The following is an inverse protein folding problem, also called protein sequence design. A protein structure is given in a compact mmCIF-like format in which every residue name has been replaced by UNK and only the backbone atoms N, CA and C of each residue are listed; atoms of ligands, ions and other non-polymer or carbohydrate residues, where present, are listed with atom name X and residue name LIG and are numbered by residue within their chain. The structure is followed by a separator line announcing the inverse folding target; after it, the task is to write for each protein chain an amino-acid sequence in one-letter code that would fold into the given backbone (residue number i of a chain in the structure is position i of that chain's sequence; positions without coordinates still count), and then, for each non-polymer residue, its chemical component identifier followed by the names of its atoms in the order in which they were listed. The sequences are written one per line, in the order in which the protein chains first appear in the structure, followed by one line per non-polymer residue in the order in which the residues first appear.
data_IF_305955648234
#
_entry.id   IF_305955648234
#
_cell.length_a   1.000
_cell.length_b   1.000
_cell.length_c   1.000
_cell.angle_alpha   90.00
_cell.angle_beta   90.00
_cell.angle_gamma   90.00
#
_symmetry.space_group_name_H-M   'P 1'
#
loop_
_entity.id
_entity.type
_entity.pdbx_description
1 polymer ?
#
# COMPACT_ATOMS: atom_id res chain seq x y z
N UNK A 1 6.60 23.22 5.81
CA UNK A 1 5.81 22.76 6.87
C UNK A 1 5.67 21.34 6.68
N UNK A 2 6.81 20.59 6.63
CA UNK A 2 6.44 19.07 6.82
C UNK A 2 5.83 17.96 7.03
N UNK A 3 5.16 18.17 8.23
CA UNK A 3 4.39 17.71 9.08
C UNK A 3 3.22 18.10 8.72
N UNK A 4 2.73 19.32 8.11
CA UNK A 4 1.35 19.70 7.27
C UNK A 4 0.67 18.65 6.00
N UNK A 5 2.38 18.72 5.01
CA UNK A 5 2.29 17.77 3.97
C UNK A 5 2.14 16.09 4.19
N UNK A 6 2.81 15.63 5.52
CA UNK A 6 2.30 14.43 5.89
C UNK A 6 1.36 14.30 6.02
N UNK A 7 0.14 15.41 7.38
CA UNK A 7 -1.12 14.90 7.19
C UNK A 7 -1.97 15.01 6.03
N UNK A 8 -1.77 15.76 5.07
CA UNK A 8 -2.48 15.91 3.57
C UNK A 8 -2.45 14.70 3.06
N UNK A 9 -1.25 14.18 3.13
CA UNK A 9 -1.09 13.10 2.07
C UNK A 9 -1.65 11.95 2.74
N UNK A 10 -1.34 12.03 3.82
CA UNK A 10 -2.07 10.17 4.82
C UNK A 10 -4.15 10.81 4.97
N UNK A 11 -4.28 11.45 5.10
CA UNK A 11 -5.23 11.64 4.71
C UNK A 11 -5.97 11.47 2.86
N UNK A 12 -5.91 12.09 2.03
CA UNK A 12 -5.82 12.21 0.80
C UNK A 12 -5.68 10.18 0.80
N UNK A 13 -4.37 9.83 0.85
CA UNK A 13 -3.73 8.73 0.33
C UNK A 13 -4.80 7.56 0.93
N UNK A 14 -5.68 7.32 2.26
CA UNK A 14 -6.66 6.88 3.26
C UNK A 14 -7.96 6.87 1.98
N UNK A 15 -8.34 8.60 1.59
CA UNK A 15 -9.69 8.66 1.44
C UNK A 15 -9.53 7.74 -0.36
N UNK A 16 -8.53 7.91 -1.17
CA UNK A 16 -8.34 7.41 -2.07
C UNK A 16 -8.44 5.83 -2.12
N UNK A 17 -7.70 5.25 -1.33
CA UNK A 17 -7.71 3.84 -0.91
C UNK A 17 -9.14 3.41 -0.85
N UNK A 18 -9.58 4.13 0.54
CA UNK A 18 -10.90 3.84 0.35
C UNK A 18 -12.00 3.69 -0.69
N UNK A 19 -12.10 4.64 -1.58
CA UNK A 19 -12.80 4.76 -2.70
C UNK A 19 -12.63 4.22 -3.67
N UNK A 20 -11.62 3.78 -4.03
CA UNK A 20 -11.15 2.78 -4.78
C UNK A 20 -11.61 0.86 -4.45
N UNK A 21 -11.47 0.75 -3.20
CA UNK A 21 -12.02 -0.28 -2.47
C UNK A 21 -13.27 0.10 -2.30
N UNK A 22 -14.64 0.80 -2.39
CA UNK A 22 -15.34 0.51 -1.54
C UNK A 22 -16.59 0.84 -3.33
N UNK A 23 -15.92 1.68 -4.15
CA UNK A 23 -16.85 2.02 -5.30
C UNK A 23 -16.49 1.36 -6.47
N UNK A 24 -14.78 1.74 -6.55
CA UNK A 24 -14.41 1.02 -7.57
C UNK A 24 -14.62 -0.71 -8.23
N UNK A 25 -13.30 -1.09 -7.03
CA UNK A 25 -13.26 -2.83 -7.06
C UNK A 25 -14.33 -3.35 -5.98
N UNK A 26 -15.37 -3.28 -5.31
CA UNK A 26 -15.53 -3.67 -4.58
C UNK A 26 -16.15 -5.05 -4.53
N UNK A 27 -15.99 -5.70 -6.13
CA UNK A 27 -16.67 -6.95 -6.44
C UNK A 27 -15.08 -7.55 -6.31
N UNK A 28 -13.96 -7.06 -6.40
CA UNK A 28 -12.97 -7.46 -6.60
C UNK A 28 -12.56 -8.65 -5.49
N UNK A 29 -12.66 -10.18 -5.53
CA UNK A 29 -12.35 -11.66 -5.14
C UNK A 29 -10.93 -11.79 -4.63
N UNK A 30 -10.47 -11.88 -3.38
CA UNK A 30 -9.04 -12.26 -2.88
C UNK A 30 -8.66 -13.59 -3.33
N UNK A 31 -7.46 -13.73 -3.25
CA UNK A 31 -7.22 -14.99 -4.04
C UNK A 31 -7.70 -16.14 -3.18
N UNK A 32 -8.36 -16.15 -2.50
CA UNK A 32 -8.64 -17.59 -1.44
C UNK A 32 -9.98 -17.48 -1.68
N UNK A 33 -10.80 -16.63 -2.07
CA UNK A 33 -12.14 -16.21 -2.88
C UNK A 33 -12.72 -16.86 -4.26
N UNK A 34 -10.95 -16.54 -5.02
CA UNK A 34 -10.70 -16.72 -6.42
C UNK A 34 -10.81 -18.36 -6.26
N UNK A 35 -10.01 -19.05 -5.50
CA UNK A 35 -9.41 -19.70 -5.97
C UNK A 35 -10.47 -21.65 -4.68
N UNK A 36 -11.23 -20.52 -4.55
CA UNK A 36 -12.07 -21.81 -3.63
C UNK A 36 -12.76 -22.93 -4.85
N UNK A 37 -12.23 -24.23 -4.79
CA UNK A 37 -12.75 -25.56 -4.70
C UNK A 37 -11.81 -25.80 -6.38
N UNK A 38 -10.30 -24.99 -5.97
CA UNK A 38 -9.37 -26.06 -7.06
C UNK A 38 -8.66 -26.65 -6.31
N UNK A 39 -8.15 -27.94 -6.84
CA UNK A 39 -7.37 -28.95 -6.34
C UNK A 39 -5.80 -28.86 -5.50
N UNK A 40 -5.57 -27.46 -5.72
CA UNK A 40 -4.54 -27.14 -5.32
C UNK A 40 -4.68 -27.17 -3.96
N UNK A 41 -3.72 -27.72 -2.80
CA UNK A 41 -3.86 -27.50 -1.41
C UNK A 41 -2.47 -26.09 -1.28
N UNK A 42 -3.01 -25.04 -1.52
CA UNK A 42 -2.43 -23.97 -1.22
C UNK A 42 -1.76 -23.86 0.61
N UNK A 43 -0.50 -23.08 1.00
CA UNK A 43 -0.10 -22.79 2.44
C UNK A 43 -1.24 -21.72 2.76
N UNK A 44 -2.07 -22.02 3.62
CA UNK A 44 -3.01 -21.18 3.87
C UNK A 44 -2.65 -21.32 5.77
N UNK A 45 -2.23 -19.99 6.23
CA UNK A 45 -2.23 -19.52 7.66
C UNK A 45 -3.65 -19.81 8.63
N UNK A 46 -3.21 -20.69 9.46
CA UNK A 46 -4.31 -21.49 10.25
C UNK A 46 -5.00 -20.50 11.34
N UNK A 47 -5.92 -20.42 11.45
CA UNK A 47 -6.82 -18.99 12.57
C UNK A 47 -6.61 -17.58 11.48
N UNK A 48 -6.82 -17.37 10.68
CA UNK A 48 -6.53 -15.81 10.04
C UNK A 48 -7.71 -15.50 9.12
N UNK A 49 -8.14 -14.63 9.96
CA UNK A 49 -9.59 -14.23 9.01
C UNK A 49 -9.04 -13.55 8.07
N UNK A 50 -9.76 -13.90 6.43
CA UNK A 50 -9.03 -13.27 5.62
C UNK A 50 -10.90 -12.95 4.56
N UNK A 51 -11.36 -11.82 4.43
CA UNK A 51 -12.19 -11.24 4.09
C UNK A 51 -12.14 -11.39 2.59
N UNK A 52 -13.35 -12.10 2.41
CA UNK A 52 -13.47 -12.74 0.21
C UNK A 52 -13.38 -11.96 -0.37
N UNK A 53 -13.90 -10.38 0.14
CA UNK A 53 -13.55 -9.32 -1.18
C UNK A 53 -12.83 -8.43 -0.84
N UNK A 54 -12.90 -7.15 -1.50
CA UNK A 54 -12.22 -6.16 -1.82
C UNK A 54 -10.92 -5.91 -1.75
N UNK A 55 -10.13 -7.17 -2.89
CA UNK A 55 -8.67 -7.47 -2.74
C UNK A 55 -8.13 -6.23 -3.52
N UNK A 56 -8.68 -5.62 -4.31
CA UNK A 56 -8.04 -4.21 -4.71
C UNK A 56 -8.49 -3.16 -4.57
N UNK A 57 -7.03 -2.11 -3.77
CA UNK A 57 -5.94 -1.85 -3.88
C UNK A 57 -5.65 -2.74 -2.45
N UNK A 58 -4.38 -3.08 -2.38
CA UNK A 58 -3.67 -3.32 -1.37
C UNK A 58 -3.52 -2.11 -0.30
N UNK A 59 -4.41 -2.04 0.64
CA UNK A 59 -4.17 -1.10 1.54
C UNK A 59 -3.08 -0.83 2.44
N UNK A 60 -2.41 -1.97 3.17
CA UNK A 60 -1.16 -2.00 3.97
C UNK A 60 -0.11 -1.79 2.78
N UNK A 61 -0.01 -2.57 1.79
CA UNK A 61 1.38 -2.17 1.01
C UNK A 61 1.16 -0.78 0.76
N UNK A 62 0.10 0.10 0.28
CA UNK A 62 -0.18 1.67 0.18
C UNK A 62 0.42 2.24 1.26
N UNK A 63 -0.08 2.09 2.50
CA UNK A 63 0.28 2.59 3.73
C UNK A 63 1.90 2.54 4.03
N UNK A 64 2.37 0.95 4.09
CA UNK A 64 3.98 1.04 3.99
C UNK A 64 4.27 1.96 3.02
N UNK A 65 4.50 2.46 1.82
CA UNK A 65 4.93 2.88 1.11
C UNK A 65 4.93 4.25 0.80
N UNK A 66 3.90 4.44 1.62
CA UNK A 66 3.54 6.33 2.14
C UNK A 66 4.49 6.06 3.22
N UNK A 67 4.37 5.50 4.29
CA UNK A 67 4.85 5.76 5.34
C UNK A 67 7.11 5.45 5.09
N UNK A 68 7.34 5.04 4.27
CA UNK A 68 8.42 4.71 4.02
C UNK A 68 9.04 5.94 3.19
N UNK A 69 7.56 6.50 2.34
CA UNK A 69 8.74 7.74 1.73
C UNK A 69 9.06 8.54 2.73
N UNK A 70 7.80 9.32 3.53
CA UNK A 70 8.13 10.20 4.30
C UNK A 70 9.10 9.93 5.65
N UNK A 71 9.07 8.90 5.86
CA UNK A 71 10.71 8.92 6.94
C UNK A 71 11.67 8.43 6.21
N UNK A 72 12.11 8.31 4.42
CA UNK A 72 13.40 8.30 3.67
C UNK A 72 13.40 9.75 3.47
N UNK A 73 12.60 10.77 3.08
CA UNK A 73 12.44 12.03 3.38
C UNK A 73 12.64 12.91 4.39
N UNK A 74 12.42 12.34 5.47
CA UNK A 74 12.59 13.16 7.18
C UNK A 74 14.12 12.67 7.29
N UNK A 75 14.62 11.56 7.11
CA UNK A 75 16.00 11.18 7.55
C UNK A 75 17.07 11.39 6.59
N UNK A 76 17.17 12.07 5.53
CA UNK A 76 17.68 12.18 4.22
C UNK A 76 18.69 11.82 4.50
N UNK A 77 18.83 10.41 4.16
CA UNK A 77 19.94 9.03 4.18
C UNK A 77 20.09 8.48 3.35
N UNK A 78 20.79 8.25 2.33
CA UNK A 78 20.06 7.20 1.19
C UNK A 78 20.32 5.71 1.92
N UNK A 79 20.84 5.01 2.95
CA UNK A 79 21.13 3.85 3.42
C UNK A 79 19.67 3.85 4.34
N UNK A 80 19.07 4.73 4.66
CA UNK A 80 17.53 4.62 5.42
C UNK A 80 16.56 4.61 4.34
N UNK A 81 16.64 5.02 3.26
CA UNK A 81 16.41 4.82 1.79
C UNK A 81 16.04 3.58 1.62
N UNK A 82 16.63 3.25 1.29
CA UNK A 82 17.06 1.37 0.82
C UNK A 82 16.74 0.21 1.82
N UNK A 83 16.87 0.87 3.27
CA UNK A 83 16.06 -0.21 4.17
C UNK A 83 14.49 -0.24 4.20
N UNK A 84 13.97 0.78 3.98
CA UNK A 84 12.59 1.72 4.11
C UNK A 84 12.16 0.75 2.16
N UNK A 85 12.65 1.16 1.28
CA UNK A 85 12.49 0.39 0.17
C UNK A 85 12.22 -1.25 0.44
N UNK A 86 13.50 -1.63 1.17
CA UNK A 86 13.33 -2.92 1.61
C UNK A 86 12.22 -3.37 2.44
N UNK A 87 11.72 -2.82 3.55
CA UNK A 87 10.49 -3.14 4.44
C UNK A 87 9.22 -3.09 3.56
N UNK A 88 9.54 -1.82 2.81
CA UNK A 88 7.68 -1.41 1.98
C UNK A 88 7.56 -3.00 0.78
N UNK A 89 8.87 -3.53 0.53
CA UNK A 89 8.46 -5.03 -0.27
C UNK A 89 8.35 -5.91 0.56
N UNK A 90 8.94 -5.90 1.62
CA UNK A 90 8.60 -7.12 2.77
C UNK A 90 6.95 -7.14 3.15
N UNK A 91 6.38 -5.66 3.45
CA UNK A 91 4.82 -5.60 3.14
C UNK A 91 4.22 -6.09 2.20
N UNK A 92 4.44 -5.83 1.14
CA UNK A 92 4.07 -6.50 0.32
C UNK A 92 3.98 -7.52 -0.36
N UNK A 93 5.24 -8.51 -0.26
CA UNK A 93 5.50 -9.80 0.08
C UNK A 93 4.79 -10.55 0.80
N UNK A 94 4.79 -9.85 2.07
CA UNK A 94 3.57 -10.65 3.61
C UNK A 94 2.14 -10.80 2.71
N UNK A 95 1.56 -9.71 2.26
CA UNK A 95 0.38 -9.65 1.77
C UNK A 95 -0.29 -10.80 0.70
N UNK A 96 1.06 -11.26 -0.36
CA UNK A 96 1.26 -11.93 -1.08
C UNK A 96 0.60 -13.29 -0.82
N UNK A 97 1.91 -13.59 0.53
CA UNK A 97 2.15 -15.16 1.12
C UNK A 97 0.74 -15.26 1.94
N UNK A 98 0.56 -14.30 2.41
CA UNK A 98 -1.26 -14.72 3.25
C UNK A 98 -2.22 -14.83 2.33
N UNK A 99 -1.70 -14.88 1.22
CA UNK A 99 -3.31 -15.17 0.06
C UNK A 99 -4.08 -14.26 0.37
N UNK A 100 -4.15 -12.98 1.00
CA UNK A 100 -4.94 -11.87 1.16
C UNK A 100 -4.87 -10.67 -0.22
N UNK A 101 -3.72 -10.78 -1.04
CA UNK A 101 -3.97 -9.55 -2.15
C UNK A 101 -3.24 -10.84 -3.36
N UNK A 102 -3.56 -10.24 -4.83
CA UNK A 102 -2.70 -10.85 -5.83
C UNK A 102 -1.03 -9.86 -5.57
N UNK A 103 -0.55 -10.33 -6.42
CA UNK A 103 0.91 -9.39 -6.90
C UNK A 103 0.41 -7.80 -7.77
N UNK A 104 -0.66 -8.33 -8.46
CA UNK A 104 -1.10 -6.79 -8.71
C UNK A 104 -1.78 -6.14 -8.17
N UNK A 105 -2.59 -5.65 -6.81
CA UNK A 105 -2.92 -5.77 -5.94
C UNK A 105 -1.84 -4.59 -5.01
N UNK A 106 -1.12 -5.28 -4.92
CA UNK A 106 0.24 -4.82 -4.09
C UNK A 106 1.04 -4.08 -4.93
N UNK A 107 1.51 -4.31 -5.61
CA UNK A 107 1.83 -3.49 -7.23
C UNK A 107 0.80 -1.75 -7.09
N UNK A 108 0.09 -2.29 -7.10
CA UNK A 108 -0.95 -1.06 -7.11
C UNK A 108 -1.41 -0.05 -5.97
N UNK A 109 -1.09 -0.55 -5.19
CA UNK A 109 -0.96 -0.18 -3.80
C UNK A 109 0.65 0.77 -3.64
N UNK A 110 1.10 -0.03 -4.03
CA UNK A 110 2.62 1.18 -4.16
C UNK A 110 2.66 2.20 -4.24
N UNK A 111 2.40 2.32 -5.90
CA UNK A 111 2.19 2.91 -7.34
C UNK A 111 1.18 3.75 -6.01
N UNK A 112 -0.37 3.91 -5.57
CA UNK A 112 -0.67 4.78 -4.94
C UNK A 112 0.02 5.85 -3.51
N UNK A 113 0.87 4.67 -2.90
CA UNK A 113 1.26 4.78 -1.53
C UNK A 113 2.24 5.99 -1.73
N UNK A 114 2.85 5.79 -2.80
CA UNK A 114 4.48 6.81 -3.66
C UNK A 114 3.69 7.79 -4.45
N UNK A 115 3.08 7.55 -5.27
CA UNK A 115 2.39 8.62 -6.42
C UNK A 115 1.80 9.34 -5.27
N UNK A 116 1.04 9.53 -4.17
CA UNK A 116 0.53 10.41 -3.47
C UNK A 116 1.69 11.22 -2.84
N UNK A 117 2.27 10.92 -2.11
CA UNK A 117 3.07 11.14 -1.12
C UNK A 117 4.21 12.24 -2.17
N UNK A 118 4.59 11.69 -3.09
CA UNK A 118 5.34 12.27 -4.48
C UNK A 118 4.80 13.45 -4.47
N UNK A 119 3.40 13.44 -5.20
CA UNK A 119 2.78 14.73 -5.96
C UNK A 119 2.47 15.61 -4.53
N UNK A 120 1.85 15.01 -3.31
CA UNK A 120 2.19 16.58 -2.25
C UNK A 120 2.94 16.87 -1.73
N UNK A 121 4.20 16.38 -1.85
CA UNK A 121 5.61 17.02 -1.51
C UNK A 121 6.01 17.96 -2.34
N UNK A 122 5.53 17.41 -3.82
CA UNK A 122 5.85 18.67 -4.93
C UNK A 122 5.18 19.90 -5.20
N UNK A 123 3.87 19.59 -4.78
CA UNK A 123 2.99 21.04 -4.54
C UNK A 123 3.02 21.58 -3.04
N UNK A 124 3.39 21.13 -2.09
CA UNK A 124 3.24 21.59 -0.84
C UNK A 124 4.30 22.18 -0.06
N UNK A 125 5.80 21.39 -0.76
CA UNK A 125 7.17 21.56 0.30
C UNK A 125 7.76 22.23 -1.01
N UNK A 126 8.17 21.30 -2.46
CA UNK A 126 9.46 22.25 -2.85
C UNK A 126 8.92 23.02 -3.25
N UNK A 127 7.55 23.54 -3.34
CA UNK A 127 7.21 25.14 -4.32
C UNK A 127 7.69 26.05 -2.96
N UNK A 128 7.59 25.60 -1.84
CA UNK A 128 7.37 26.06 -0.71
C UNK A 128 8.95 27.05 -0.02
N UNK A 129 10.08 25.84 -0.78
CA UNK A 129 11.46 26.62 -0.83
C UNK A 129 12.27 27.02 -2.13
N UNK A 130 11.09 27.15 -2.98
CA UNK A 130 11.65 28.05 -3.97
C UNK A 130 11.04 29.65 -4.01
#
# INVERSE_FOLDING_TARGET
DLLKSYVISYIFSTLLIQFMKLVVFKDALRPLAYYKGQVHAWHLVQNLLISEYNSMPSGHTSAAWFMCFWISLAANKPWITLLMVFYAMLVAYSRVYLFQHFPVDTAVGAMIGTGVSLTVYYFNVSKSEL
#
